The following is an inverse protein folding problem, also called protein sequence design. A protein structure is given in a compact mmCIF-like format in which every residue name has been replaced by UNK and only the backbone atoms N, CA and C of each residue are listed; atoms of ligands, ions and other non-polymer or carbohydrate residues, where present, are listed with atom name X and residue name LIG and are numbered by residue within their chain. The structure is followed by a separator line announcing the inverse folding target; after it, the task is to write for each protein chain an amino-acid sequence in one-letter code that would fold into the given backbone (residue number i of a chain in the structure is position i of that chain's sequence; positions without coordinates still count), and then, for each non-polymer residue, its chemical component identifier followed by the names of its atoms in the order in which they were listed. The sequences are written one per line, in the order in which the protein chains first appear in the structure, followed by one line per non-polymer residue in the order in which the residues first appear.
data_IF_811610578833
#
_entry.id   IF_811610578833
#
_cell.length_a   1.000
_cell.length_b   1.000
_cell.length_c   1.000
_cell.angle_alpha   90.00
_cell.angle_beta   90.00
_cell.angle_gamma   90.00
#
_symmetry.space_group_name_H-M   'P 1'
#
loop_
_entity.id
_entity.type
_entity.pdbx_description
1 polymer ?
#
# COMPACT_ATOMS: atom_id res chain seq x y z
N UNK A 1 18.89 -9.90 12.40
CA UNK A 1 18.84 -9.71 11.14
C UNK A 1 17.74 -8.58 10.66
N UNK A 2 18.06 -8.15 9.54
CA UNK A 2 17.53 -7.16 9.22
C UNK A 2 16.09 -7.15 8.74
N UNK A 3 15.20 -6.30 9.11
CA UNK A 3 13.43 -6.53 9.19
C UNK A 3 12.91 -6.04 7.97
N UNK A 4 13.47 -6.52 7.09
CA UNK A 4 13.08 -6.59 5.60
C UNK A 4 11.86 -6.79 5.44
N UNK A 5 11.05 -5.76 4.24
CA UNK A 5 9.78 -6.53 3.26
C UNK A 5 10.23 -7.28 2.31
N UNK A 6 9.55 -8.65 2.60
CA UNK A 6 9.62 -9.31 0.64
C UNK A 6 8.65 -9.40 0.40
N UNK A 7 8.48 -9.16 -1.05
CA UNK A 7 7.32 -9.21 -1.98
C UNK A 7 7.96 -9.47 -3.13
N UNK A 8 6.97 -10.89 -3.38
CA UNK A 8 7.89 -11.70 -4.98
C UNK A 8 9.10 -11.77 -4.79
N UNK A 9 9.62 -12.26 -4.01
CA UNK A 9 11.25 -12.60 -3.78
C UNK A 9 12.17 -11.61 -3.44
N UNK A 10 11.57 -10.40 -3.86
CA UNK A 10 12.33 -8.98 -4.26
C UNK A 10 12.21 -8.24 -2.59
N UNK A 11 13.59 -7.82 -1.92
CA UNK A 11 13.61 -7.14 -0.10
C UNK A 11 13.44 -5.60 -0.48
N UNK A 12 13.08 -5.40 0.28
CA UNK A 12 12.89 -3.98 0.61
C UNK A 12 13.32 -3.36 2.12
N UNK A 13 13.51 -2.10 2.48
CA UNK A 13 14.53 -1.64 3.43
C UNK A 13 13.04 -1.00 3.80
N UNK A 14 12.06 -0.34 2.93
CA UNK A 14 10.99 0.80 3.46
C UNK A 14 9.91 -0.44 3.30
N UNK A 15 8.91 0.30 4.56
CA UNK A 15 7.38 -0.69 4.42
C UNK A 15 6.57 0.15 3.82
N UNK A 16 7.51 1.64 3.17
CA UNK A 16 6.15 2.72 2.52
C UNK A 16 5.85 2.30 0.95
N UNK A 17 4.95 2.19 0.46
CA UNK A 17 4.97 2.10 -0.98
C UNK A 17 4.04 3.53 -1.43
N UNK A 18 4.50 4.21 -2.39
CA UNK A 18 3.61 5.58 -2.76
C UNK A 18 3.30 5.30 -3.98
N UNK A 19 2.14 6.14 -4.02
CA UNK A 19 1.85 6.45 -5.45
C UNK A 19 2.49 7.65 -6.02
N UNK A 20 1.80 7.94 -7.49
CA UNK A 20 2.09 8.98 -8.31
C UNK A 20 0.93 10.01 -8.99
N UNK A 21 0.01 9.80 -8.60
CA UNK A 21 -1.06 10.40 -8.89
C UNK A 21 -1.04 11.78 -7.85
N UNK A 22 -1.81 13.01 -8.35
CA UNK A 22 -2.33 14.48 -7.60
C UNK A 22 -1.47 15.12 -7.21
N UNK A 23 0.01 15.07 -7.74
CA UNK A 23 0.81 16.04 -6.84
C UNK A 23 0.43 17.22 -8.09
N UNK A 24 1.75 18.14 -7.80
CA UNK A 24 1.00 19.52 -8.62
C UNK A 24 1.90 19.40 -10.23
N UNK A 25 3.22 18.60 -9.90
CA UNK A 25 3.89 18.18 -11.00
C UNK A 25 4.75 17.13 -10.77
N UNK A 26 5.88 16.67 -11.99
CA UNK A 26 6.74 15.49 -11.68
C UNK A 26 7.52 15.80 -10.78
N UNK A 27 8.35 17.24 -10.90
CA UNK A 27 9.65 17.66 -10.01
C UNK A 27 8.65 17.67 -8.16
N UNK A 28 7.43 18.06 -7.81
CA UNK A 28 7.12 17.91 -6.63
C UNK A 28 6.66 16.17 -5.93
N UNK A 29 5.82 15.66 -7.06
CA UNK A 29 6.14 14.21 -6.94
C UNK A 29 7.53 13.52 -6.64
N UNK A 30 8.69 13.84 -7.83
CA UNK A 30 9.95 13.02 -7.53
C UNK A 30 10.55 13.12 -5.93
N UNK A 31 10.18 14.88 -5.55
CA UNK A 31 10.93 15.23 -4.13
C UNK A 31 10.36 14.78 -3.04
N UNK A 32 8.46 14.08 -3.32
CA UNK A 32 7.57 13.26 -2.39
C UNK A 32 7.88 12.15 -2.40
N UNK A 33 8.73 11.38 -3.42
CA UNK A 33 8.68 9.97 -3.44
C UNK A 33 10.58 9.67 -2.62
N UNK A 34 11.20 10.57 -3.40
CA UNK A 34 12.52 10.67 -2.32
C UNK A 34 12.77 10.83 -1.20
N UNK A 35 11.53 12.36 -0.51
CA UNK A 35 11.52 12.40 1.41
C UNK A 35 10.71 10.99 1.64
N UNK A 36 10.01 10.32 1.41
CA UNK A 36 9.55 9.12 1.32
C UNK A 36 9.88 8.13 1.85
N UNK A 37 11.25 8.27 0.90
CA UNK A 37 12.48 6.13 1.12
C UNK A 37 11.22 5.48 0.84
N UNK A 38 10.26 5.84 -0.21
CA UNK A 38 9.61 4.47 -0.51
C UNK A 38 11.06 3.71 -1.80
N UNK A 39 10.40 2.43 -1.82
CA UNK A 39 11.44 1.66 -3.05
C UNK A 39 10.46 1.58 -4.23
N UNK A 40 9.21 1.04 -3.74
CA UNK A 40 7.85 0.54 -4.81
C UNK A 40 7.37 1.95 -4.77
N UNK A 41 6.95 2.12 -5.93
CA UNK A 41 6.26 3.09 -6.60
C UNK A 41 4.66 2.94 -7.70
N UNK A 42 3.87 3.33 -7.41
CA UNK A 42 2.53 2.89 -7.92
C UNK A 42 2.34 3.83 -9.15
N UNK A 43 2.31 3.49 -10.34
CA UNK A 43 1.94 4.09 -11.76
C UNK A 43 0.24 3.80 -11.85
N UNK A 44 -0.42 4.81 -12.53
CA UNK A 44 -1.69 4.07 -13.12
C UNK A 44 -1.27 4.37 -14.87
N UNK A 45 -1.43 3.04 -15.05
CA UNK A 45 -1.11 3.13 -16.14
C UNK A 45 -1.90 3.86 -17.33
N UNK A 46 -3.35 3.72 -17.15
CA UNK A 46 -4.67 4.69 -18.07
C UNK A 46 -4.36 5.96 -17.84
N UNK A 47 -4.06 6.53 -16.88
CA UNK A 47 -3.78 7.91 -16.35
C UNK A 47 -2.56 8.66 -16.41
N UNK A 48 -0.97 7.77 -16.76
CA UNK A 48 0.09 8.64 -16.87
C UNK A 48 0.78 8.12 -17.54
N UNK A 49 1.28 9.08 -18.58
CA UNK A 49 2.02 8.48 -20.02
C UNK A 49 3.63 8.39 -18.88
N UNK A 50 3.77 7.12 -19.16
CA UNK A 50 5.25 6.31 -19.36
C UNK A 50 5.96 5.61 -20.49
N UNK A 51 5.80 6.35 -21.64
CA UNK A 51 6.68 6.35 -22.52
C UNK A 51 4.94 5.57 -24.05
N UNK A 52 4.16 5.54 -23.52
CA UNK A 52 2.83 5.44 -24.58
C UNK A 52 2.78 6.68 -25.92
N UNK A 53 2.82 7.61 -25.06
CA UNK A 53 2.98 8.99 -25.81
C UNK A 53 4.22 9.54 -25.76
N UNK A 54 5.17 9.90 -27.40
CA UNK A 54 6.10 10.56 -27.31
C UNK A 54 6.03 12.51 -27.70
N UNK A 55 4.79 12.49 -27.91
CA UNK A 55 4.80 14.41 -27.66
C UNK A 55 4.32 14.57 -25.83
N UNK A 56 4.44 13.88 -24.97
CA UNK A 56 3.89 13.71 -23.66
C UNK A 56 5.43 13.81 -22.79
N UNK A 57 5.54 14.82 -21.93
CA UNK A 57 6.74 14.10 -20.84
C UNK A 57 6.22 12.54 -19.99
N UNK A 58 6.70 11.75 -19.96
CA UNK A 58 7.34 10.75 -19.81
C UNK A 58 8.14 10.55 -17.91
N UNK A 59 7.19 10.27 -17.08
CA UNK A 59 7.24 9.79 -15.84
C UNK A 59 8.37 9.10 -15.37
N UNK A 60 8.42 8.09 -16.23
CA UNK A 60 9.93 7.61 -16.04
C UNK A 60 11.23 7.60 -16.08
N UNK A 61 10.98 9.58 -16.55
CA UNK A 61 12.27 9.78 -17.30
C UNK A 61 12.54 11.01 -15.68
N UNK A 62 11.68 10.98 -14.71
CA UNK A 62 11.36 11.73 -13.35
C UNK A 62 11.71 10.47 -12.07
N UNK A 63 10.91 9.32 -12.12
CA UNK A 63 10.90 8.27 -11.51
C UNK A 63 11.79 7.23 -12.35
N UNK A 64 12.81 7.02 -12.17
CA UNK A 64 13.58 5.80 -12.66
C UNK A 64 13.61 4.38 -12.51
N UNK A 65 13.04 3.84 -13.07
CA UNK A 65 13.09 1.58 -12.80
C UNK A 65 13.99 1.19 -12.28
N UNK A 66 15.27 1.55 -12.81
CA UNK A 66 16.75 1.56 -12.12
C UNK A 66 16.57 1.72 -10.22
N UNK A 67 16.17 2.88 -9.97
CA UNK A 67 16.12 3.49 -8.80
C UNK A 67 14.96 2.92 -8.15
N UNK A 68 13.93 3.19 -8.50
CA UNK A 68 12.58 2.35 -7.75
C UNK A 68 12.01 0.95 -8.31
N UNK A 69 11.03 0.07 -7.98
CA UNK A 69 10.30 -0.83 -8.72
C UNK A 69 9.06 -0.27 -9.06
N UNK A 70 8.79 -0.06 -10.19
CA UNK A 70 7.45 1.08 -10.52
C UNK A 70 6.72 -0.57 -10.54
N UNK A 71 5.49 -0.15 -10.07
CA UNK A 71 4.51 -0.86 -9.40
C UNK A 71 3.06 -0.72 -10.09
N UNK A 72 3.15 -1.27 -11.30
CA UNK A 72 2.00 -0.77 -12.44
C UNK A 72 0.37 -1.10 -11.90
N UNK A 73 -0.60 0.16 -11.61
CA UNK A 73 -1.90 -0.41 -11.22
C UNK A 73 -3.00 -0.40 -11.95
N UNK A 74 -4.18 -0.75 -11.78
CA UNK A 74 -5.25 -0.74 -12.86
C UNK A 74 -6.11 -0.14 -12.33
N UNK A 75 -5.88 1.22 -11.40
CA UNK A 75 -6.82 2.36 -10.87
C UNK A 75 -7.79 2.46 -12.28
N UNK A 76 -9.06 3.00 -11.67
CA UNK A 76 -10.07 3.40 -12.71
C UNK A 76 -10.71 2.21 -13.47
N UNK A 77 -10.31 0.79 -13.97
CA UNK A 77 -10.71 -0.26 -14.41
C UNK A 77 -12.20 -0.93 -13.18
N UNK A 78 -13.51 -0.90 -13.79
CA UNK A 78 -14.38 -1.59 -13.33
C UNK A 78 -14.91 -2.77 -13.61
N UNK A 79 -14.05 -3.57 -14.45
CA UNK A 79 -14.29 -5.36 -14.89
C UNK A 79 -12.95 -5.61 -14.60
N UNK A 80 -12.88 -7.14 -14.58
CA UNK A 80 -11.89 -8.21 -14.91
C UNK A 80 -11.12 -7.87 -16.30
N UNK A 81 -11.96 -7.94 -17.18
CA UNK A 81 -11.35 -7.52 -18.74
C UNK A 81 -10.27 -6.52 -18.55
N UNK A 82 -10.82 -5.36 -18.24
CA UNK A 82 -10.19 -4.04 -18.38
C UNK A 82 -9.13 -4.25 -17.48
N UNK A 83 -8.81 -4.69 -16.41
CA UNK A 83 -8.49 -4.82 -15.89
C UNK A 83 -6.67 -5.64 -15.84
N UNK A 84 -7.36 -6.76 -16.65
CA UNK A 84 -6.27 -7.63 -17.21
C UNK A 84 -5.77 -7.04 -18.46
N UNK A 85 -6.27 -6.49 -19.48
CA UNK A 85 -6.04 -6.20 -20.53
C UNK A 85 -4.85 -4.77 -19.86
N UNK A 86 -5.25 -4.00 -18.96
CA UNK A 86 -4.36 -2.60 -18.10
C UNK A 86 -3.15 -3.51 -17.87
N UNK A 87 -2.89 -4.40 -17.13
CA UNK A 87 -1.84 -5.53 -16.78
C UNK A 87 -0.26 -6.19 -17.97
N UNK A 88 -1.40 -6.12 -18.86
CA UNK A 88 -0.77 -6.77 -20.27
C UNK A 88 -0.19 -6.09 -21.27
N UNK A 89 -0.96 -4.31 -21.18
CA UNK A 89 0.10 -3.49 -21.25
C UNK A 89 1.21 -2.86 -20.81
N UNK A 90 0.87 -3.02 -19.41
CA UNK A 90 1.67 -2.86 -18.66
C UNK A 90 3.08 -3.53 -18.73
N UNK A 91 3.10 -4.72 -19.06
CA UNK A 91 4.30 -5.31 -19.12
C UNK A 91 5.10 -5.13 -20.77
N UNK A 92 3.78 -5.04 -21.50
CA UNK A 92 4.44 -4.59 -22.45
C UNK A 92 5.36 -3.42 -22.64
N UNK A 93 4.62 -2.51 -21.76
CA UNK A 93 5.25 -1.10 -21.63
C UNK A 93 6.85 -0.86 -20.92
N UNK A 94 6.90 -2.02 -20.21
CA UNK A 94 8.04 -1.94 -18.95
C UNK A 94 8.80 -3.48 -19.37
N UNK A 95 8.90 -3.46 -20.25
CA UNK A 95 10.17 -4.95 -20.87
C UNK A 95 9.85 -6.09 -20.52
N UNK A 96 8.35 -6.45 -20.31
CA UNK A 96 8.25 -8.25 -19.62
C UNK A 96 7.88 -7.99 -18.11
N UNK A 97 8.12 -6.54 -17.68
CA UNK A 97 7.42 -6.61 -15.91
C UNK A 97 6.45 -7.37 -15.64
N UNK A 98 6.95 -8.13 -14.49
CA UNK A 98 4.92 -8.93 -14.36
C UNK A 98 5.12 -8.61 -12.67
N UNK A 99 5.13 -7.60 -12.13
CA UNK A 99 4.80 -7.24 -11.06
C UNK A 99 3.68 -6.44 -11.13
N UNK A 100 2.20 -6.67 -10.97
CA UNK A 100 1.03 -5.34 -10.86
C UNK A 100 0.51 -5.39 -9.61
N UNK A 101 0.15 -3.99 -8.89
CA UNK A 101 -1.30 -4.02 -8.24
C UNK A 101 -2.56 -4.12 -9.44
N UNK A 102 -3.02 -4.93 -9.03
CA UNK A 102 -4.63 -5.45 -9.34
C UNK A 102 -5.58 -4.22 -8.46
N UNK A 103 -6.64 -3.97 -8.98
CA UNK A 103 -7.90 -3.20 -8.66
C UNK A 103 -8.89 -3.15 -9.36
N UNK A 104 -10.57 -3.41 -9.34
CA UNK A 104 -11.16 -3.50 -10.03
C UNK A 104 -12.52 -2.98 -9.15
N UNK A 105 -13.05 -1.78 -9.39
CA UNK A 105 -13.90 -1.02 -8.72
C UNK A 105 -15.24 -1.75 -8.57
N UNK A 106 -16.30 -1.16 -7.95
CA UNK A 106 -17.47 -1.69 -8.06
C UNK A 106 -18.39 -0.93 -8.17
N UNK A 107 -18.14 0.20 -7.06
CA UNK A 107 -18.81 2.03 -7.59
C UNK A 107 -18.04 2.86 -7.45
N UNK A 108 -18.57 4.01 -8.79
CA UNK A 108 -18.09 4.98 -8.79
C UNK A 108 -17.86 6.02 -8.02
N UNK A 109 -18.45 6.16 -7.26
CA UNK A 109 -18.50 7.00 -6.01
C UNK A 109 -17.99 6.51 -4.96
N UNK A 110 -18.41 5.31 -4.43
CA UNK A 110 -17.47 4.84 -3.11
C UNK A 110 -15.43 3.86 -3.44
N UNK A 111 -15.48 4.29 -4.87
CA UNK A 111 -14.74 3.34 -5.04
C UNK A 111 -14.41 1.63 -4.43
N UNK A 112 -15.40 1.44 -4.23
CA UNK A 112 -15.48 -0.16 -3.41
C UNK A 112 -15.04 -0.98 -4.15
N UNK A 113 -13.76 -1.84 -3.83
CA UNK A 113 -13.77 -3.08 -4.90
C UNK A 113 -14.74 -4.00 -4.73
N UNK A 114 -14.97 -4.47 -6.43
CA UNK A 114 -15.65 -5.40 -6.45
C UNK A 114 -14.74 -6.69 -6.70
N UNK A 115 -15.62 -7.59 -5.88
CA UNK A 115 -14.53 -8.72 -5.28
C UNK A 115 -15.16 -10.01 -6.68
N UNK A 116 -15.87 -10.06 -6.83
CA UNK A 116 -16.35 -11.02 -7.85
C UNK A 116 -15.30 -10.79 -9.27
N UNK A 117 -14.84 -9.34 -9.51
CA UNK A 117 -14.27 -8.70 -10.91
C UNK A 117 -12.61 -8.83 -10.04
N UNK A 118 -12.49 -8.82 -9.13
CA UNK A 118 -11.08 -8.86 -8.49
C UNK A 118 -10.58 -10.60 -8.73
N UNK A 119 -11.42 -11.38 -7.64
CA UNK A 119 -10.99 -12.48 -8.20
C UNK A 119 -10.88 -13.28 -9.38
N UNK A 120 -11.78 -13.00 -10.07
CA UNK A 120 -11.84 -13.09 -11.87
C UNK A 120 -10.45 -12.97 -12.56
N UNK A 121 -10.35 -11.68 -12.45
CA UNK A 121 -9.05 -11.14 -12.63
C UNK A 121 -7.68 -11.42 -12.39
N UNK A 122 -7.62 -11.67 -10.79
CA UNK A 122 -6.87 -12.16 -10.07
C UNK A 122 -5.94 -13.78 -10.85
N UNK A 123 -6.87 -14.52 -10.71
CA UNK A 123 -7.06 -15.95 -11.72
C UNK A 123 -6.11 -15.87 -12.78
N UNK A 124 -7.10 -14.66 -13.35
CA UNK A 124 -6.05 -14.87 -15.08
C UNK A 124 -5.17 -14.45 -15.35
N UNK A 125 -4.69 -13.29 -14.15
CA UNK A 125 -3.38 -12.96 -14.09
C UNK A 125 -2.06 -13.96 -13.71
N UNK A 126 -2.59 -14.26 -12.46
CA UNK A 126 -1.66 -15.58 -11.73
C UNK A 126 -1.15 -16.62 -13.06
N UNK A 127 -2.71 -16.78 -14.05
CA UNK A 127 -2.20 -17.35 -14.59
C UNK A 127 -1.71 -17.67 -15.77
N UNK A 128 -1.55 -16.13 -16.40
CA UNK A 128 -0.34 -15.73 -17.09
C UNK A 128 1.08 -15.16 -16.36
N UNK A 129 0.81 -15.68 -15.92
CA UNK A 129 2.78 -15.61 -15.23
C UNK A 129 2.55 -14.17 -14.44
N UNK A 130 1.77 -13.66 -14.01
CA UNK A 130 2.02 -12.43 -13.09
C UNK A 130 1.79 -12.86 -11.32
N UNK A 131 3.01 -11.62 -11.18
CA UNK A 131 3.31 -11.22 -9.72
C UNK A 131 2.05 -10.25 -8.88
N UNK A 132 0.38 -10.98 -8.48
CA UNK A 132 -0.47 -10.10 -8.40
C UNK A 132 -0.44 -9.57 -6.36
N UNK A 133 0.05 -8.29 -6.77
CA UNK A 133 -0.53 -7.75 -5.29
C UNK A 133 -2.23 -6.67 -5.53
N UNK A 134 -2.95 -7.46 -4.55
CA UNK A 134 -4.64 -7.17 -5.00
C UNK A 134 -4.53 -6.21 -3.65
N UNK A 135 -5.57 -5.17 -4.36
CA UNK A 135 -6.37 -4.34 -3.67
C UNK A 135 -7.79 -5.12 -3.15
N UNK A 136 -8.26 -4.97 -2.37
CA UNK A 136 -9.76 -5.42 -1.55
C UNK A 136 -9.75 -4.94 -0.23
N UNK A 137 -11.34 -5.69 -0.33
CA UNK A 137 -12.07 -5.00 1.04
C UNK A 137 -11.31 -5.66 2.16
N UNK A 138 -11.70 -5.11 3.80
CA UNK A 138 -11.02 -5.83 4.51
C UNK A 138 -11.98 -7.10 5.10
N UNK A 139 -12.62 -7.73 4.00
CA UNK A 139 -13.06 -8.83 4.92
C UNK A 139 -11.60 -10.44 4.51
N UNK A 140 -11.91 -11.10 5.88
CA UNK A 140 -10.23 -12.06 5.59
C UNK A 140 -11.25 -13.32 5.39
N UNK A 141 -12.02 -13.31 4.77
CA UNK A 141 -12.27 -14.84 3.91
C UNK A 141 -11.90 -14.27 2.67
N UNK A 142 -11.97 -13.04 1.95
CA UNK A 142 -11.66 -12.59 0.86
C UNK A 142 -9.95 -12.43 0.73
N UNK A 143 -9.84 -12.36 1.60
CA UNK A 143 -8.28 -11.96 1.64
C UNK A 143 -7.77 -13.42 1.40
N UNK A 144 -7.85 -14.45 2.63
CA UNK A 144 -7.23 -15.81 2.20
C UNK A 144 -7.68 -16.71 1.08
N UNK A 145 -9.11 -15.71 0.43
CA UNK A 145 -9.17 -16.58 -1.10
C UNK A 145 -7.74 -15.90 -1.79
N UNK A 146 -8.10 -14.70 -2.21
CA UNK A 146 -7.03 -14.05 -2.76
C UNK A 146 -5.61 -14.83 -2.75
N UNK A 147 -5.11 -14.96 -1.01
CA UNK A 147 -3.65 -15.69 -1.05
C UNK A 147 -3.65 -16.86 -1.21
N UNK A 148 -4.46 -18.28 -1.11
CA UNK A 148 -4.54 -19.07 -1.71
C UNK A 148 -4.81 -19.32 -3.56
N UNK A 149 -5.24 -18.63 -3.97
CA UNK A 149 -4.49 -18.33 -5.13
C UNK A 149 -3.55 -17.97 -5.82
N UNK A 150 -2.89 -17.50 -5.13
CA UNK A 150 -1.28 -17.29 -5.76
C UNK A 150 -1.15 -15.92 -5.60
N UNK A 151 -1.82 -14.71 -5.26
CA UNK A 151 -1.07 -13.59 -4.73
C UNK A 151 0.12 -13.02 -4.07
N UNK A 152 1.10 -12.08 -3.99
CA UNK A 152 2.17 -12.04 -3.54
C UNK A 152 1.42 -11.34 -2.60
N UNK A 153 0.89 -10.62 -2.63
CA UNK A 153 0.51 -9.70 -1.12
C UNK A 153 -0.98 -9.21 -1.31
N UNK A 154 -1.87 -9.24 -0.15
CA UNK A 154 -2.40 -8.85 -0.19
C UNK A 154 -2.97 -7.50 0.44
N UNK A 155 -3.76 -6.92 -0.53
CA UNK A 155 -3.80 -5.44 0.08
C UNK A 155 -5.22 -4.88 0.66
N UNK A 156 -5.52 -4.73 1.76
CA UNK A 156 -6.95 -4.75 2.55
C UNK A 156 -7.12 -3.17 2.70
N UNK A 157 -8.10 -2.24 2.43
CA UNK A 157 -8.40 -0.97 2.68
C UNK A 157 -8.54 -0.67 4.16
N UNK A 158 -8.21 0.43 4.30
CA UNK A 158 -8.40 0.88 5.78
C UNK A 158 -10.09 1.43 5.57
N UNK A 159 -9.85 2.43 4.93
CA UNK A 159 -11.37 2.94 4.49
C UNK A 159 -11.49 3.45 2.93
N UNK A 160 -12.50 3.88 2.48
CA UNK A 160 -12.41 4.26 0.76
C UNK A 160 -11.18 4.70 0.50
N UNK A 161 -10.93 4.82 -0.75
CA UNK A 161 -10.03 5.27 -1.50
C UNK A 161 -10.13 7.36 -1.86
N UNK A 162 -8.81 7.65 -0.80
CA UNK A 162 -8.91 9.32 -0.72
C UNK A 162 -10.14 9.50 -0.01
N UNK A 163 -10.35 8.63 1.27
CA UNK A 163 -11.44 9.55 2.06
C UNK A 163 -10.63 10.42 3.37
N UNK A 164 -9.38 9.70 3.67
CA UNK A 164 -8.69 10.11 5.10
C UNK A 164 -9.34 9.59 6.09
N UNK A 165 -9.98 8.71 6.09
CA UNK A 165 -10.96 8.46 7.62
C UNK A 165 -10.14 7.17 8.18
N UNK A 166 -9.24 7.15 7.61
CA UNK A 166 -7.70 5.97 8.75
C UNK A 166 -8.30 4.35 8.14
N UNK A 167 -8.32 3.51 9.57
CA UNK A 167 -8.20 2.18 9.65
C UNK A 167 -9.72 2.43 10.66
N UNK A 168 -10.85 1.94 9.40
CA UNK A 168 -12.30 1.50 10.31
C UNK A 168 -12.24 0.80 11.04
N UNK A 169 -11.90 -0.45 10.30
CA UNK A 169 -11.88 -2.22 10.94
C UNK A 169 -10.68 -2.51 11.26
N UNK A 170 -10.29 -2.05 12.31
CA UNK A 170 -8.85 -2.78 12.90
C UNK A 170 -9.05 -4.17 13.17
N UNK A 171 -10.43 -4.59 13.62
CA UNK A 171 -10.99 -6.16 14.44
C UNK A 171 -10.53 -7.04 12.61
N UNK A 172 -11.17 -6.36 11.69
CA UNK A 172 -10.90 -7.18 10.57
C UNK A 172 -9.46 -7.50 9.95
N UNK A 173 -8.54 -6.26 9.91
CA UNK A 173 -7.17 -6.29 9.71
C UNK A 173 -6.34 -7.18 10.43
N UNK A 174 -6.94 -7.43 11.78
CA UNK A 174 -5.96 -8.48 12.58
C UNK A 174 -6.75 -10.09 12.12
N UNK A 175 -7.49 -10.29 11.90
CA UNK A 175 -8.58 -11.46 11.60
C UNK A 175 -7.35 -11.46 10.35
N UNK A 176 -7.20 -10.78 9.35
CA UNK A 176 -6.68 -11.48 8.20
C UNK A 176 -5.16 -11.30 8.25
N UNK A 177 -4.07 -10.65 9.52
CA UNK A 177 -3.09 -10.87 9.63
C UNK A 177 -2.50 -11.78 10.49
N UNK A 178 -3.45 -11.96 11.10
CA UNK A 178 -3.31 -14.02 12.17
C UNK A 178 -3.58 -15.10 10.82
N UNK A 179 -3.65 -15.15 10.18
CA UNK A 179 -4.15 -16.11 9.24
C UNK A 179 -3.01 -16.09 7.46
N UNK A 180 -2.67 -14.76 8.16
CA UNK A 180 -1.68 -14.28 6.57
C UNK A 180 -0.28 -14.96 6.60
N UNK A 181 -0.17 -15.72 5.34
CA UNK A 181 1.03 -16.08 4.67
C UNK A 181 2.19 -15.32 3.85
N UNK A 182 1.25 -14.13 3.24
CA UNK A 182 1.83 -13.13 2.19
C UNK A 182 1.53 -11.95 3.15
N UNK A 183 2.28 -10.98 2.66
CA UNK A 183 2.83 -9.37 2.69
C UNK A 183 1.08 -8.77 3.24
N UNK A 184 0.83 -7.98 3.99
CA UNK A 184 -0.64 -7.51 4.17
C UNK A 184 0.07 -6.09 4.08
N UNK A 185 -0.42 -4.95 3.46
CA UNK A 185 -0.17 -4.19 3.21
C UNK A 185 -1.32 -3.38 3.33
N UNK A 186 -1.94 -2.69 3.72
CA UNK A 186 -2.89 -1.29 4.07
C UNK A 186 -3.04 -0.88 2.75
N UNK A 187 -3.60 -0.63 2.06
CA UNK A 187 -4.13 0.02 0.97
C UNK A 187 -5.44 0.90 1.18
N UNK A 188 -5.40 2.55 0.67
CA UNK A 188 -6.86 3.22 0.71
C UNK A 188 -6.84 3.83 2.29
N UNK A 189 -7.47 4.87 1.94
CA UNK A 189 -8.13 5.39 3.90
C UNK A 189 -7.14 5.97 4.70
N UNK A 190 -6.10 5.62 4.61
CA UNK A 190 -4.78 6.40 5.26
C UNK A 190 -5.18 8.12 5.15
N UNK A 191 -4.81 9.02 6.03
CA UNK A 191 -4.85 10.37 5.67
C UNK A 191 -4.15 10.83 6.50
N UNK A 192 -3.02 10.43 7.71
CA UNK A 192 -2.28 11.42 8.55
C UNK A 192 -1.19 9.84 9.05
N UNK A 193 -0.24 10.69 9.48
CA UNK A 193 1.18 9.76 9.73
C UNK A 193 0.57 8.83 10.96
N UNK A 194 -0.29 9.65 11.96
CA UNK A 194 -1.60 8.37 12.86
C UNK A 194 -1.69 6.83 12.60
N UNK A 195 -2.58 7.42 11.51
CA UNK A 195 -2.98 6.63 10.80
C UNK A 195 -2.07 5.39 9.93
N UNK A 196 -1.31 5.82 9.57
CA UNK A 196 -0.08 4.62 9.04
C UNK A 196 0.46 3.99 10.34
N UNK A 197 1.22 4.61 11.42
CA UNK A 197 1.71 4.36 12.38
C UNK A 197 0.54 3.23 13.10
N UNK A 198 -0.57 3.12 12.93
CA UNK A 198 -1.88 2.42 13.71
C UNK A 198 -1.47 0.99 13.25
N UNK A 199 -1.47 1.43 11.44
CA UNK A 199 -1.51 0.03 10.47
C UNK A 199 -0.13 -0.86 11.08
N UNK A 200 1.15 -0.08 10.85
CA UNK A 200 2.01 -1.01 11.31
C UNK A 200 2.37 -1.48 12.88
N UNK A 201 1.55 -0.83 13.90
CA UNK A 201 1.33 -0.53 15.17
C UNK A 201 0.72 -2.54 15.53
N UNK A 202 -0.03 -2.89 14.31
CA UNK A 202 -0.69 -3.72 14.18
C UNK A 202 -0.26 -4.85 13.71
N UNK A 203 0.83 -4.83 13.14
CA UNK A 203 1.59 -6.31 12.17
C UNK A 203 1.36 -5.96 10.72
N UNK A 204 0.80 -5.19 10.21
CA UNK A 204 0.91 -4.90 8.88
C UNK A 204 2.40 -5.03 7.99
N UNK A 205 2.74 -5.63 7.23
CA UNK A 205 4.03 -5.62 6.79
C UNK A 205 4.11 -4.16 5.72
N UNK A 206 3.08 -3.37 5.26
CA UNK A 206 3.93 -2.12 5.06
C UNK A 206 2.26 -0.97 4.44
N UNK A 207 2.23 -0.09 4.23
CA UNK A 207 1.06 1.03 4.12
C UNK A 207 1.37 1.34 2.59
N UNK A 208 0.22 1.45 1.34
CA UNK A 208 0.50 2.16 0.39
C UNK A 208 -0.37 3.44 0.64
N UNK A 209 0.04 4.58 0.10
CA UNK A 209 -0.48 5.65 0.22
C UNK A 209 -0.39 6.82 -0.83
N UNK A 210 -1.04 7.56 -1.24
CA UNK A 210 -0.91 8.99 -2.22
C UNK A 210 -1.71 10.35 -1.78
N UNK A 211 -3.21 9.79 -1.89
CA UNK A 211 -3.56 11.20 -2.05
C UNK A 211 -3.50 11.95 -0.46
N UNK A 212 -3.12 11.20 0.66
CA UNK A 212 -2.27 11.65 2.12
C UNK A 212 -1.32 12.49 1.83
N UNK A 213 -0.31 12.28 1.11
CA UNK A 213 0.84 13.04 0.87
C UNK A 213 0.53 14.52 -0.40
N UNK A 214 -0.48 13.73 -1.55
CA UNK A 214 -0.18 14.57 -2.42
C UNK A 214 -1.05 15.95 -2.38
N UNK A 215 -2.34 15.25 -1.40
CA UNK A 215 -3.74 16.52 -1.08
C UNK A 215 -3.00 17.48 0.38
N UNK A 216 -1.84 16.77 1.29
CA UNK A 216 -1.45 17.71 2.04
C UNK A 216 -1.20 19.30 1.69
N UNK A 217 -1.08 20.09 2.52
CA UNK A 217 -0.89 21.76 2.37
C UNK A 217 0.39 21.75 2.00
N UNK A 218 1.67 21.02 2.25
CA UNK A 218 3.14 20.52 2.20
C UNK A 218 3.37 19.10 1.96
N UNK A 219 3.03 18.87 0.66
CA UNK A 219 3.47 17.10 0.18
C UNK A 219 4.45 16.55 0.91
N UNK A 220 5.65 17.18 0.25
CA UNK A 220 7.38 16.69 0.50
C UNK A 220 7.08 16.49 2.35
N UNK A 221 6.53 17.40 3.02
CA UNK A 221 6.71 17.48 4.55
C UNK A 221 6.11 16.64 4.98
N UNK A 222 5.02 15.84 4.43
CA UNK A 222 4.03 15.13 4.67
C UNK A 222 3.88 13.62 4.44
N UNK A 223 5.17 13.68 3.36
CA UNK A 223 5.94 12.49 2.61
C UNK A 223 6.99 12.12 4.06
N UNK A 224 7.59 12.86 4.36
CA UNK A 224 8.63 12.61 5.48
C UNK A 224 8.12 12.63 6.80
N UNK A 225 6.64 13.03 7.16
CA UNK A 225 5.82 12.63 8.55
C UNK A 225 5.43 11.37 8.42
N UNK A 226 4.84 10.49 7.05
CA UNK A 226 4.75 9.02 6.78
C UNK A 226 5.45 7.88 7.01
N UNK A 227 6.78 8.30 6.38
CA UNK A 227 8.32 7.68 6.76
C UNK A 227 8.28 7.56 8.11
N UNK A 228 8.68 8.16 9.28
CA UNK A 228 8.49 8.45 10.53
C UNK A 228 7.56 7.94 11.19
N UNK A 229 6.63 7.79 10.64
CA UNK A 229 5.30 7.11 11.13
C UNK A 229 5.80 5.48 11.21
N UNK A 230 5.47 5.14 9.75
CA UNK A 230 6.05 3.47 9.28
C UNK A 230 6.78 3.30 10.74
N UNK A 231 8.34 3.99 9.95
CA UNK A 231 9.24 3.35 11.06
C UNK A 231 8.98 3.36 12.93
N UNK A 232 8.17 4.25 13.05
CA UNK A 232 8.22 4.33 14.19
C UNK A 232 6.75 3.26 14.72
N UNK A 233 5.78 3.29 14.37
CA UNK A 233 4.56 2.06 14.29
C UNK A 233 5.46 0.78 14.23
N UNK A 234 6.40 0.34 13.21
CA UNK A 234 7.16 -0.73 12.91
C UNK A 234 8.14 -1.62 14.44
N UNK A 235 8.85 -0.44 14.64
CA UNK A 235 9.79 -0.85 15.82
C UNK A 235 8.48 -0.79 17.28
N UNK A 236 7.68 0.35 17.42
CA UNK A 236 6.82 -0.60 18.34
C UNK A 236 5.97 -1.71 18.37
N UNK A 237 5.92 -2.39 17.14
CA UNK A 237 5.25 -3.24 17.00
C UNK A 237 6.45 -4.58 17.63
N UNK A 238 7.98 -4.65 16.85
CA UNK A 238 8.74 -5.74 17.11
C UNK A 238 9.40 -5.43 18.54
N UNK A 239 8.98 -4.03 19.36
CA UNK A 239 9.43 -3.87 20.87
C UNK A 239 8.10 -4.44 21.29
N UNK A 240 7.40 -4.67 21.02
CA UNK A 240 6.09 -5.40 21.69
C UNK A 240 5.21 -4.44 22.73
N UNK A 241 3.92 -4.32 22.31
CA UNK A 241 3.09 -3.28 23.66
C UNK A 241 3.38 -3.68 24.30
N UNK A 242 3.55 -2.82 25.44
CA UNK A 242 2.73 -3.45 27.31
C UNK A 242 1.32 -3.76 27.09
N UNK A 243 0.82 -4.73 27.81
CA UNK A 243 -0.15 -4.91 28.16
C UNK A 243 -1.46 -3.89 28.73
N UNK A 244 -2.59 -3.83 28.60
CA UNK A 244 -3.74 -3.06 29.03
C UNK A 244 -4.03 -3.72 30.16
N UNK A 245 -4.39 -2.49 30.96
CA UNK A 245 -4.45 -2.64 32.22
C UNK A 245 -5.97 -2.01 32.61
N UNK A 246 -7.13 -2.45 33.53
CA UNK A 246 -7.82 -1.83 33.70
C UNK A 246 -8.22 -0.73 34.85
N UNK A 247 -6.88 -1.01 35.90
CA UNK A 247 -6.29 -0.15 36.48
C UNK A 247 -5.11 0.55 36.66
N UNK A 248 -5.12 1.72 37.06
CA UNK A 248 -3.34 2.09 37.15
C UNK A 248 -2.62 1.15 38.18
N UNK A 249 -1.18 1.16 37.35
CA UNK A 249 -0.14 0.91 38.11
C UNK A 249 0.91 1.90 38.56
N UNK A 250 1.28 2.20 39.90
CA UNK A 250 2.45 3.28 39.35
C UNK A 250 3.51 3.25 38.93
N UNK A 251 4.20 4.20 38.49
CA UNK A 251 5.27 4.46 37.53
C UNK A 251 6.09 4.20 38.42
N UNK A 252 6.65 4.69 39.75
CA UNK A 252 7.39 4.22 40.46
C UNK A 252 7.20 3.52 41.87
N UNK A 253 8.56 2.71 41.78
CA UNK A 253 8.02 1.99 43.49
C UNK A 253 7.62 3.02 44.59
N UNK A 254 6.76 1.94 45.33
CA UNK A 254 6.41 2.88 46.45
C UNK A 254 7.04 2.10 47.86
N UNK A 255 7.70 1.67 47.76
CA UNK A 255 8.49 1.03 49.06
C UNK A 255 10.20 2.50 49.27
N UNK A 256 9.89 2.80 50.54
CA UNK A 256 10.86 4.10 50.59
C UNK A 256 10.52 5.25 50.40
N UNK A 257 9.40 5.78 50.73
CA UNK A 257 9.14 6.89 50.44
C UNK A 257 8.59 7.40 51.71
N UNK A 258 9.79 8.35 52.49
CA UNK A 258 9.67 8.79 53.71
C UNK A 258 8.29 9.50 53.94
N UNK A 259 7.52 8.91 55.00
CA UNK A 259 6.09 9.83 55.16
C UNK A 259 6.35 11.25 56.16
#
# INVERSE_FOLDING_TARGET
MSDLLTIAGNTYSSRLLIGTGKYKDFDETREAIETSGAEIVTVAIRRTNIGQNADEPNLLDFISPDRYTILPNTAGCFSAEDAVRCCKLARELLDGHDLVKLEVLGDQKTLYPNITHTLKAARELIDDGFKVMVYTNDDPIVAKELEDMGCVAVMPLGSLIGSGLGILNPHNIRLILEEASVPIIVDAGVGTASDASLAMEMGCDGVLLNSAVAHANKPVLMASAMKKAIEAGREAFLAGRMPRKAYATASSPLDGISR
#
